data_IF_828726873688
#
_entry.id   IF_828726873688
#
_cell.length_a   1.000
_cell.length_b   1.000
_cell.length_c   1.000
_cell.angle_alpha   90.00
_cell.angle_beta   90.00
_cell.angle_gamma   90.00
#
_symmetry.space_group_name_H-M   'P 1'
#
loop_
_entity.id
_entity.type
_entity.pdbx_description
1 polymer ?
#
# COMPACT_ATOMS: atom_id res chain seq x y z
N UNK A 1 12.54 -4.65 -3.67
CA UNK A 1 11.98 -5.94 -4.28
C UNK A 1 10.90 -4.52 -4.62
N UNK A 2 10.29 -5.53 -5.82
CA UNK A 2 9.45 -5.17 -6.25
C UNK A 2 8.12 -5.96 -6.20
N UNK A 3 6.86 -5.74 -5.32
CA UNK A 3 5.92 -6.72 -5.14
C UNK A 3 4.82 -7.06 -6.21
N UNK A 4 4.49 -8.67 -5.79
CA UNK A 4 3.92 -9.26 -6.69
C UNK A 4 2.34 -9.69 -5.88
N UNK A 5 1.28 -9.81 -6.61
CA UNK A 5 -0.02 -10.17 -5.67
C UNK A 5 0.28 -11.34 -4.46
N UNK A 6 1.07 -12.28 -4.89
CA UNK A 6 1.34 -13.90 -4.17
C UNK A 6 2.64 -13.43 -3.32
N UNK A 7 2.92 -11.99 -3.30
CA UNK A 7 4.00 -11.64 -1.60
C UNK A 7 3.15 -11.47 -0.54
N UNK A 8 1.63 -10.38 -1.06
CA UNK A 8 0.71 -9.91 -0.34
C UNK A 8 0.04 -11.33 0.55
N UNK A 9 -0.08 -11.00 1.73
CA UNK A 9 -1.24 -12.04 2.92
C UNK A 9 -2.42 -11.87 2.92
N UNK A 10 -2.80 -10.57 2.79
CA UNK A 10 -3.98 -10.45 2.62
C UNK A 10 -5.28 -11.52 1.45
N UNK A 11 -6.22 -12.40 2.00
CA UNK A 11 -7.28 -12.98 1.51
C UNK A 11 -8.37 -12.33 1.47
N UNK A 12 -8.61 -11.02 1.72
CA UNK A 12 -10.08 -10.27 1.44
C UNK A 12 -9.72 -9.33 0.88
N UNK A 13 -8.54 -9.46 -0.49
CA UNK A 13 -8.89 -8.16 -1.31
C UNK A 13 -9.15 -8.23 -2.33
N UNK A 14 -10.41 -7.60 -3.12
CA UNK A 14 -10.60 -7.75 -4.28
C UNK A 14 -9.79 -7.08 -5.29
N UNK A 15 -9.60 -7.93 -6.78
CA UNK A 15 -8.49 -7.78 -7.76
C UNK A 15 -9.60 -6.98 -8.88
N UNK A 16 -9.12 -6.31 -9.35
CA UNK A 16 -9.52 -5.67 -10.36
C UNK A 16 -8.32 -5.52 -12.02
N UNK A 17 -8.52 -7.12 -12.68
CA UNK A 17 -7.65 -6.62 -13.68
C UNK A 17 -7.66 -5.82 -14.97
N UNK A 18 -9.08 -5.46 -14.76
CA UNK A 18 -9.54 -4.09 -15.99
C UNK A 18 -9.31 -2.50 -15.78
N UNK A 19 -8.44 -2.54 -14.42
CA UNK A 19 -8.79 -1.48 -14.13
C UNK A 19 -6.95 -0.58 -14.61
N UNK A 20 -7.06 0.69 -15.19
CA UNK A 20 -5.67 0.87 -15.65
C UNK A 20 -4.40 0.61 -14.22
N UNK A 21 -3.76 0.40 -14.79
CA UNK A 21 -2.37 0.75 -13.62
C UNK A 21 -1.95 1.69 -12.69
N UNK A 22 -2.21 1.16 -11.68
CA UNK A 22 -1.96 2.26 -11.08
C UNK A 22 -0.32 2.85 -10.31
N UNK A 23 0.03 3.84 -11.31
CA UNK A 23 1.08 4.53 -11.84
C UNK A 23 1.21 6.10 -10.90
N UNK A 24 2.76 6.60 -11.08
CA UNK A 24 2.91 7.76 -10.65
C UNK A 24 2.89 7.99 -9.52
N UNK A 25 3.01 9.35 -8.76
CA UNK A 25 3.08 9.68 -7.64
C UNK A 25 1.58 9.52 -7.08
N UNK A 26 1.20 9.22 -5.45
CA UNK A 26 0.03 9.04 -5.13
C UNK A 26 -0.70 10.15 -5.11
N UNK A 27 -1.76 10.17 -5.25
CA UNK A 27 -2.66 11.36 -5.80
C UNK A 27 -3.60 11.61 -4.70
N UNK A 28 -4.75 12.40 -5.71
CA UNK A 28 -5.97 12.81 -4.48
C UNK A 28 -7.02 11.92 -4.80
N UNK A 29 -6.62 10.63 -5.72
CA UNK A 29 -7.66 9.15 -6.46
C UNK A 29 -8.12 8.79 -4.68
N UNK A 30 -9.66 8.16 -5.10
CA UNK A 30 -9.98 7.47 -3.60
C UNK A 30 -9.16 6.23 -3.73
N UNK A 31 -8.65 5.89 -2.58
CA UNK A 31 -7.83 4.77 -2.04
C UNK A 31 -9.44 4.17 -1.10
N UNK A 32 -8.77 2.22 -1.15
CA UNK A 32 -9.68 1.70 -1.22
C UNK A 32 -8.99 0.14 -0.54
N UNK A 33 -8.95 0.53 0.95
CA UNK A 33 -7.63 -0.85 1.40
C UNK A 33 -8.19 -1.89 1.41
N UNK A 34 -9.43 -2.68 0.53
CA UNK A 34 -9.98 -4.12 0.31
C UNK A 34 -9.58 -4.06 -1.09
N UNK A 35 -8.94 -3.00 -2.07
CA UNK A 35 -8.53 -3.22 -3.76
C UNK A 35 -6.92 -3.74 -3.27
N UNK A 36 -7.06 -4.88 -3.84
CA UNK A 36 -5.45 -5.22 -3.99
C UNK A 36 -4.72 -4.58 -4.69
N UNK A 37 -5.02 -4.01 -6.11
CA UNK A 37 -4.27 -3.31 -6.85
C UNK A 37 -3.66 -2.28 -6.41
N UNK A 38 -4.85 -1.61 -5.62
CA UNK A 38 -4.15 0.10 -4.37
C UNK A 38 -3.52 -0.94 -3.41
N UNK A 39 -3.56 -1.91 -2.64
CA UNK A 39 -2.67 -1.69 -1.81
C UNK A 39 -1.77 -1.99 -2.07
N UNK A 40 -1.01 -3.17 -3.18
CA UNK A 40 0.13 -3.50 -3.85
C UNK A 40 0.88 -2.32 -4.41
N UNK A 41 0.07 -1.48 -5.33
CA UNK A 41 0.34 -0.06 -5.22
C UNK A 41 1.02 0.85 -4.23
N UNK A 42 0.64 1.13 -3.44
CA UNK A 42 1.25 2.01 -2.08
C UNK A 42 2.35 1.13 -1.96
N UNK A 43 2.17 -0.05 -1.47
CA UNK A 43 3.81 -0.66 -1.03
C UNK A 43 4.80 -0.48 -1.97
N UNK A 44 4.43 -0.58 -3.59
CA UNK A 44 5.43 -0.73 -4.02
C UNK A 44 6.11 0.55 -4.38
N UNK A 45 5.02 1.65 -4.09
CA UNK A 45 5.77 3.02 -4.12
C UNK A 45 6.60 3.27 -3.14
N UNK A 46 6.25 3.21 -1.72
CA UNK A 46 7.37 3.33 -0.92
C UNK A 46 8.19 2.64 -0.82
N UNK A 47 7.86 1.24 -1.30
CA UNK A 47 9.60 0.28 -1.24
C UNK A 47 10.57 0.96 -2.57
N UNK A 48 10.13 1.82 -3.40
CA UNK A 48 10.52 2.47 -4.70
C UNK A 48 11.37 3.89 -3.73
N UNK A 49 10.47 4.26 -3.17
CA UNK A 49 11.32 5.66 -2.11
C UNK A 49 12.32 5.03 -0.97
N UNK A 50 11.72 3.96 -0.74
CA UNK A 50 12.72 3.47 0.46
C UNK A 50 14.24 3.03 0.18
N UNK A 51 14.16 2.51 -1.30
CA UNK A 51 15.01 2.22 -1.90
C UNK A 51 15.75 0.26 -1.67
N UNK A 52 15.35 -0.31 -0.62
CA UNK A 52 15.25 -1.40 -0.09
C UNK A 52 14.15 -1.86 0.78
N UNK A 53 13.27 -3.01 0.51
CA UNK A 53 12.54 -3.02 1.19
C UNK A 53 12.05 -4.67 0.95
N UNK A 54 12.36 -5.32 2.00
CA UNK A 54 12.52 -6.93 2.65
C UNK A 54 10.84 -7.28 2.32
N UNK A 55 10.71 -8.86 2.05
CA UNK A 55 9.25 -8.87 2.13
C UNK A 55 8.68 -8.82 3.55
N UNK A 56 8.74 -8.98 4.92
CA UNK A 56 9.03 -8.89 5.96
C UNK A 56 7.79 -7.49 5.77
N UNK A 57 9.10 -6.61 6.17
CA UNK A 57 8.52 -5.31 5.87
C UNK A 57 7.38 -4.89 4.87
N UNK A 58 7.12 -5.54 3.77
CA UNK A 58 6.14 -5.39 3.08
C UNK A 58 4.82 -5.93 3.87
N UNK A 59 5.09 -6.72 4.04
CA UNK A 59 4.13 -7.50 4.96
C UNK A 59 3.26 -6.26 6.26
N UNK A 60 4.41 -5.48 6.82
CA UNK A 60 4.30 -5.07 8.34
C UNK A 60 3.22 -3.92 7.34
N UNK A 61 3.82 -3.35 6.18
CA UNK A 61 3.08 -2.11 5.17
C UNK A 61 1.81 -2.44 5.28
N UNK A 62 1.30 -3.73 4.88
CA UNK A 62 0.33 -4.22 4.34
C UNK A 62 -0.71 -4.34 5.24
N UNK A 63 -0.19 -4.84 6.85
CA UNK A 63 -0.79 -4.92 8.01
C UNK A 63 -1.37 -3.96 8.64
N UNK A 64 -0.28 -2.87 8.29
CA UNK A 64 -0.72 -1.07 8.39
C UNK A 64 -1.67 -0.37 7.80
N UNK A 65 -1.88 -1.07 6.79
CA UNK A 65 -3.00 -0.77 5.63
C UNK A 65 -4.54 -1.15 5.98
N UNK A 66 -4.34 -2.69 6.44
CA UNK A 66 -5.59 -3.21 6.12
C UNK A 66 -5.69 -3.06 7.91
N UNK A 67 -5.18 -3.40 8.88
CA UNK A 67 -5.79 -2.73 9.91
C UNK A 67 -5.92 -1.90 10.78
N UNK A 68 -4.67 -0.64 10.58
CA UNK A 68 -4.85 0.15 11.48
C UNK A 68 -4.80 1.65 10.30
N UNK A 69 -5.13 1.36 9.24
CA UNK A 69 -5.80 2.64 8.38
C UNK A 69 -6.48 3.67 8.46
N UNK A 70 -6.87 4.48 9.64
CA UNK A 70 -7.76 4.93 9.75
C UNK A 70 -9.43 5.75 8.58
N UNK A 71 -10.33 5.59 8.61
CA UNK A 71 -11.80 6.01 7.46
C UNK A 71 -11.78 6.91 7.30
N UNK A 72 -11.06 8.43 7.73
CA UNK A 72 -10.45 9.59 7.00
C UNK A 72 -9.29 9.23 5.90
N UNK A 73 -8.59 8.46 5.70
CA UNK A 73 -7.68 8.07 4.71
C UNK A 73 -8.03 7.90 3.78
N UNK A 74 -9.22 8.82 2.92
CA UNK A 74 -9.76 8.16 1.77
C UNK A 74 -9.27 8.10 0.68
N UNK A 75 -7.99 8.99 0.40
CA UNK A 75 -7.08 9.49 -0.65
C UNK A 75 -5.65 8.82 -0.53
N UNK A 76 -5.36 8.64 -1.64
CA UNK A 76 -3.86 7.81 -2.03
C UNK A 76 -2.45 8.10 -1.54
N UNK A 77 -3.13 9.86 -1.70
CA UNK A 77 -1.70 10.55 -0.68
C UNK A 77 -2.40 10.68 1.07
N UNK A 78 -3.27 10.51 1.09
CA UNK A 78 -3.51 10.20 2.89
C UNK A 78 -3.00 9.14 3.14
N UNK A 79 -3.41 7.89 2.47
CA UNK A 79 -3.35 6.40 3.34
C UNK A 79 -1.54 6.53 2.75
N UNK A 80 -0.98 6.98 2.00
CA UNK A 80 0.20 7.29 2.04
C UNK A 80 1.64 8.06 3.24
N UNK A 81 0.61 9.09 2.90
CA UNK A 81 1.17 9.62 4.53
C UNK A 81 1.43 8.92 5.65
N UNK A 82 -0.20 8.32 5.74
CA UNK A 82 -0.10 7.33 6.87
C UNK A 82 1.03 6.36 6.83
N UNK A 83 1.03 5.61 6.09
CA UNK A 83 2.06 4.40 6.45
C UNK A 83 3.72 5.00 6.59
N UNK A 84 3.84 6.42 6.05
CA UNK A 84 5.10 6.60 6.15
C UNK A 84 5.10 7.18 7.68
N UNK A 85 4.29 7.60 8.53
CA UNK A 85 4.63 7.78 9.64
C UNK A 85 3.86 6.41 10.91
N UNK A 86 3.75 5.37 10.64
CA UNK A 86 3.07 4.58 11.10
C UNK A 86 3.71 2.87 11.08
N UNK A 87 4.31 2.89 9.77
CA UNK A 87 4.99 1.51 9.19
C UNK A 87 5.92 1.25 10.32
N UNK A 88 7.17 2.18 10.15
CA UNK A 88 8.33 2.49 10.59
C UNK A 88 8.70 3.61 11.84
N UNK A 89 7.66 3.65 12.88
CA UNK A 89 7.48 5.20 14.07
C UNK A 89 8.74 5.54 13.94
N UNK A 90 9.98 4.67 14.11
CA UNK A 90 11.72 5.19 14.42
C UNK A 90 12.56 4.53 13.21
N UNK A 91 12.95 5.59 12.49
CA UNK A 91 14.33 5.54 12.33
C UNK A 91 14.86 7.05 12.13
#
# INVERSE_FOLDING_TARGET
MHFQKQDLSGTHYTWNNEQPAFSGQPSRRRFDKNNGDQVLYLINFYASLAGRVSLLEGRIIEQTITRDLPDAAKSEVSAFNWIRRSAFPTL
#
